data_IF_266580209379
#
_entry.id   IF_266580209379
#
_cell.length_a   1.000
_cell.length_b   1.000
_cell.length_c   1.000
_cell.angle_alpha   90.00
_cell.angle_beta   90.00
_cell.angle_gamma   90.00
#
_symmetry.space_group_name_H-M   'P 1'
#
loop_
_entity.id
_entity.type
_entity.pdbx_description
1 polymer ?
#
# COMPACT_ATOMS: atom_id res chain seq x y z
N UNK A 1 -20.36 0.25 17.04
CA UNK A 1 -19.56 0.84 18.15
C UNK A 1 -18.02 0.45 17.84
N UNK A 2 -17.37 1.29 18.41
CA UNK A 2 -15.85 0.97 18.55
C UNK A 2 -15.56 0.09 20.12
N UNK A 3 -14.76 -0.98 20.29
CA UNK A 3 -14.18 -1.41 21.52
C UNK A 3 -12.81 -1.13 21.58
N UNK A 4 -12.59 -0.91 22.46
CA UNK A 4 -10.98 -1.21 22.91
C UNK A 4 -10.38 -2.32 22.27
N UNK A 5 -8.96 -2.51 21.90
CA UNK A 5 -8.25 -3.77 21.20
C UNK A 5 -7.11 -3.76 21.97
N UNK A 6 -6.42 -4.18 22.51
CA UNK A 6 -5.49 -4.58 23.27
C UNK A 6 -4.04 -5.81 21.61
N UNK A 7 -4.77 -6.01 20.93
CA UNK A 7 -3.80 -7.10 19.84
C UNK A 7 -3.33 -5.88 18.94
N UNK A 8 -1.96 -6.19 18.75
CA UNK A 8 -0.98 -4.99 17.95
C UNK A 8 -1.17 -5.11 16.81
N UNK A 9 -0.97 -3.99 16.12
CA UNK A 9 -1.34 -3.48 14.70
C UNK A 9 -0.72 -4.16 13.69
N UNK A 10 -1.16 -4.53 12.62
CA UNK A 10 -0.67 -5.76 12.05
C UNK A 10 0.65 -4.59 10.64
N UNK A 11 1.45 -3.60 11.20
CA UNK A 11 2.02 -2.50 10.37
C UNK A 11 2.94 -3.32 9.14
N UNK A 12 3.26 -4.60 9.18
CA UNK A 12 3.90 -4.91 8.15
C UNK A 12 2.94 -5.64 6.92
N UNK A 13 1.73 -6.31 7.36
CA UNK A 13 0.77 -6.75 6.32
C UNK A 13 0.55 -5.32 5.55
N UNK A 14 -0.03 -4.49 6.68
CA UNK A 14 -0.79 -3.22 6.13
C UNK A 14 0.12 -2.41 5.29
N UNK A 15 1.31 -2.14 5.42
CA UNK A 15 2.75 -1.71 4.75
C UNK A 15 2.60 -2.63 3.09
N UNK A 16 2.66 -3.90 3.01
CA UNK A 16 2.63 -4.73 1.96
C UNK A 16 1.75 -4.89 1.13
N UNK A 17 0.41 -4.66 1.75
CA UNK A 17 -0.98 -4.01 1.21
C UNK A 17 -0.68 -2.79 0.41
N UNK A 18 -0.42 -1.92 0.90
CA UNK A 18 0.12 -0.44 0.25
C UNK A 18 0.92 -0.75 -0.95
N UNK A 19 1.59 -1.79 -1.09
CA UNK A 19 2.62 -2.27 -1.96
C UNK A 19 2.44 -2.20 -2.85
N UNK A 20 1.11 -3.64 -2.45
CA UNK A 20 0.41 -4.13 -3.67
C UNK A 20 -0.63 -3.23 -4.38
N UNK A 21 -1.28 -2.29 -3.81
CA UNK A 21 -1.78 -1.30 -4.07
C UNK A 21 -1.65 -0.59 -5.03
N UNK A 22 0.31 0.25 -5.08
CA UNK A 22 0.52 1.07 -5.70
C UNK A 22 1.17 0.24 -6.90
N UNK A 23 1.44 -1.20 -6.78
CA UNK A 23 1.58 -1.94 -7.88
C UNK A 23 0.59 -2.19 -9.10
N UNK A 24 -0.70 -2.24 -8.79
CA UNK A 24 -2.02 -2.40 -9.07
C UNK A 24 -2.14 -0.86 -9.85
N UNK A 25 -2.16 -0.18 -8.98
CA UNK A 25 -2.43 1.38 -9.60
C UNK A 25 -1.23 1.66 -10.98
N UNK A 26 0.02 1.37 -10.66
CA UNK A 26 1.06 1.57 -11.94
C UNK A 26 0.85 0.93 -13.51
N UNK A 27 0.19 -0.30 -12.93
CA UNK A 27 -0.51 -1.11 -14.03
C UNK A 27 -1.56 -1.12 -14.57
N UNK A 28 -2.87 -0.82 -13.71
CA UNK A 28 -3.86 0.17 -14.32
C UNK A 28 -3.47 1.33 -15.38
N UNK A 29 -2.64 1.72 -14.59
CA UNK A 29 -2.29 3.67 -15.32
C UNK A 29 -1.45 2.89 -16.51
N UNK A 30 -0.93 2.03 -16.57
CA UNK A 30 -0.10 1.54 -17.78
C UNK A 30 -0.70 1.33 -18.65
N UNK A 31 -1.79 0.31 -18.47
CA UNK A 31 -2.86 -0.31 -19.55
C UNK A 31 -3.59 0.73 -19.80
N UNK A 32 -5.10 -0.17 -19.35
CA UNK A 32 -6.71 0.15 -19.57
C UNK A 32 -7.03 2.06 -19.30
N UNK A 33 -6.45 2.45 -18.29
CA UNK A 33 -6.41 3.94 -17.68
C UNK A 33 -7.78 4.07 -17.35
N UNK A 34 -8.62 2.90 -16.78
CA UNK A 34 -9.32 2.91 -16.16
C UNK A 34 -10.09 4.03 -14.90
N UNK A 35 -10.08 5.12 -15.29
CA UNK A 35 -10.42 6.43 -13.97
C UNK A 35 -10.90 5.71 -12.74
N UNK A 36 -12.40 4.90 -12.89
CA UNK A 36 -13.07 4.68 -11.53
C UNK A 36 -11.62 3.59 -10.86
N UNK A 37 -11.49 3.08 -11.53
CA UNK A 37 -10.50 1.97 -11.02
C UNK A 37 -9.29 2.05 -10.43
N UNK A 38 -8.73 3.37 -10.84
CA UNK A 38 -7.54 3.88 -10.27
C UNK A 38 -8.20 4.77 -9.18
N UNK A 39 -9.13 5.61 -9.40
CA UNK A 39 -9.98 5.76 -7.70
C UNK A 39 -10.41 5.21 -6.60
N UNK A 40 -10.61 4.01 -7.27
CA UNK A 40 -10.78 2.77 -6.19
C UNK A 40 -9.49 2.34 -5.45
N UNK A 41 -8.42 1.95 -6.55
CA UNK A 41 -7.31 1.51 -6.05
C UNK A 41 -6.87 2.51 -4.87
N UNK A 42 -6.77 4.01 -5.21
CA UNK A 42 -6.29 5.04 -4.72
C UNK A 42 -6.55 5.03 -2.97
N UNK A 43 -8.22 5.13 -3.39
CA UNK A 43 -9.13 5.46 -1.85
C UNK A 43 -8.45 4.01 -1.03
N UNK A 44 -8.62 2.79 -1.18
CA UNK A 44 -8.34 2.26 -0.33
C UNK A 44 -6.63 2.03 -0.07
N UNK A 45 -5.62 2.19 -0.55
CA UNK A 45 -4.43 3.02 -0.39
C UNK A 45 -4.51 4.09 0.90
N UNK A 46 -5.29 5.24 0.46
CA UNK A 46 -5.14 6.16 1.70
C UNK A 46 -5.89 5.70 2.82
N UNK A 47 -6.90 5.16 2.65
CA UNK A 47 -7.59 4.06 4.19
C UNK A 47 -6.33 3.60 5.06
N UNK A 48 -5.73 2.54 4.03
CA UNK A 48 -4.59 1.82 4.48
C UNK A 48 -3.76 3.30 5.40
N UNK A 49 -3.38 4.14 4.93
CA UNK A 49 -1.91 4.48 5.27
C UNK A 49 -3.07 5.20 6.37
N UNK A 50 -3.96 5.79 6.36
CA UNK A 50 -4.81 6.35 7.70
C UNK A 50 -4.76 4.98 8.84
N UNK A 51 -5.12 4.34 8.46
CA UNK A 51 -5.34 3.45 9.48
C UNK A 51 -3.63 3.10 10.09
N UNK A 52 -2.56 3.05 9.43
CA UNK A 52 -1.42 2.96 9.85
C UNK A 52 -0.82 4.42 10.57
N UNK A 53 -1.11 5.55 10.43
CA UNK A 53 -0.78 6.69 10.98
C UNK A 53 -1.99 6.86 11.97
N UNK A 54 -3.06 6.31 12.42
CA UNK A 54 -4.14 6.19 13.56
C UNK A 54 -3.19 5.31 14.81
N UNK A 55 -2.72 4.34 14.10
CA UNK A 55 -2.12 3.16 15.20
C UNK A 55 -0.70 3.51 15.54
N UNK A 56 -0.36 4.74 15.10
CA UNK A 56 1.44 4.87 15.32
C UNK A 56 1.21 5.87 15.92
N UNK A 57 -0.12 6.54 15.97
CA UNK A 57 0.00 7.93 17.32
C UNK A 57 -1.05 7.82 18.92
N UNK A 58 -1.59 6.52 18.77
CA UNK A 58 -2.46 5.95 19.73
C UNK A 58 -1.91 4.17 20.30
N UNK A 59 -1.72 4.32 21.49
CA UNK A 59 -1.44 3.36 22.11
C UNK A 59 -2.74 2.37 21.57
N UNK A 60 -2.25 0.72 22.25
CA UNK A 60 -3.08 -0.14 22.11
C UNK A 60 -4.27 0.19 23.60
N UNK A 61 -5.27 -0.26 23.30
CA UNK A 61 -6.64 -0.29 24.13
C UNK A 61 -6.87 1.05 24.01
N UNK A 62 -6.74 1.89 23.16
CA UNK A 62 -7.57 2.99 23.10
C UNK A 62 -8.56 2.82 21.82
N UNK A 63 -9.90 4.22 21.78
CA UNK A 63 -10.27 4.42 21.01
C UNK A 63 -9.97 4.64 19.74
N UNK A 64 -8.89 5.35 19.44
CA UNK A 64 -7.92 5.37 17.96
C UNK A 64 -7.19 3.85 17.81
N UNK A 65 -6.72 3.57 18.45
CA UNK A 65 -5.79 2.01 18.47
C UNK A 65 -7.32 1.18 17.36
N UNK A 66 -8.71 1.29 18.47
CA UNK A 66 -9.19 0.41 17.76
C UNK A 66 -10.06 1.27 16.65
N UNK A 67 -9.46 2.46 16.12
CA UNK A 67 -10.33 3.03 14.68
C UNK A 67 -9.07 2.74 13.93
N UNK A 68 -7.95 2.52 14.00
CA UNK A 68 -7.26 2.23 13.07
C UNK A 68 -7.25 0.48 12.32
N UNK A 69 -7.94 -0.31 13.10
CA UNK A 69 -8.21 -1.73 13.32
C UNK A 69 -9.34 -1.65 12.09
N UNK A 70 -9.92 -0.69 12.92
CA UNK A 70 -11.44 -0.96 11.92
C UNK A 70 -11.32 -0.12 10.62
N UNK A 71 -10.52 0.91 9.87
CA UNK A 71 -9.72 1.14 8.73
C UNK A 71 -9.62 0.16 8.14
N UNK A 72 -8.07 -0.89 9.00
CA UNK A 72 -7.21 -1.72 8.10
C UNK A 72 -7.91 -2.63 7.48
N UNK A 73 -9.21 -3.33 8.34
CA UNK A 73 -10.27 -4.18 8.16
C UNK A 73 -11.17 -3.96 6.94
N UNK A 74 -11.45 -3.01 7.00
CA UNK A 74 -12.73 -2.25 5.95
C UNK A 74 -11.79 -1.91 4.32
N UNK A 75 -10.43 -1.49 4.57
CA UNK A 75 -9.78 -1.56 3.67
C UNK A 75 -9.23 -2.65 2.69
N UNK A 76 -9.11 -3.76 3.31
CA UNK A 76 -8.54 -5.59 3.54
C UNK A 76 -9.74 -5.52 2.59
N UNK A 77 -10.83 -5.48 3.08
CA UNK A 77 -12.27 -6.07 2.53
C UNK A 77 -12.42 -5.40 1.24
N UNK A 78 -12.74 -4.04 0.99
CA UNK A 78 -12.72 -3.42 -0.46
C UNK A 78 -12.06 -3.90 -1.36
N UNK A 79 -10.38 -4.08 -1.04
CA UNK A 79 -9.32 -4.69 -1.48
C UNK A 79 -9.78 -5.66 -2.16
N UNK A 80 -10.42 -6.52 -1.10
CA UNK A 80 -10.68 -8.29 -1.86
C UNK A 80 -11.79 -8.19 -3.00
N UNK A 81 -12.58 -6.73 -3.31
CA UNK A 81 -13.89 -6.43 -4.00
C UNK A 81 -12.80 -5.94 -5.75
N UNK A 82 -11.91 -5.31 -5.01
CA UNK A 82 -10.60 -5.16 -6.36
C UNK A 82 -10.33 -6.19 -7.34
N UNK A 83 -10.10 -7.05 -6.58
CA UNK A 83 -9.18 -8.51 -7.22
C UNK A 83 -10.41 -10.12 -7.43
N UNK A 84 -10.75 -10.03 -8.40
CA UNK A 84 -11.67 -11.59 -8.54
C UNK A 84 -10.66 -13.00 -8.81
N UNK A 85 -11.24 -13.81 -8.78
CA UNK A 85 -10.49 -15.02 -9.46
C UNK A 85 -9.90 -14.87 -11.40
N UNK A 86 -10.28 -13.97 -11.70
CA UNK A 86 -10.34 -13.57 -12.94
C UNK A 86 -9.22 -12.55 -13.54
N UNK A 87 -9.05 -11.92 -12.43
CA UNK A 87 -7.90 -10.07 -12.57
C UNK A 87 -6.58 -11.28 -12.77
N UNK A 88 -6.07 -10.88 -14.23
CA UNK A 88 -4.42 -10.91 -13.95
C UNK A 88 -3.55 -10.46 -13.43
N UNK A 89 -2.74 -11.37 -12.80
CA UNK A 89 -1.58 -10.73 -11.26
C UNK A 89 -0.55 -10.26 -12.04
N UNK A 90 0.09 -10.79 -13.53
CA UNK A 90 1.25 -10.50 -14.17
C UNK A 90 1.48 -9.04 -14.72
N UNK A 91 0.57 -7.99 -14.96
CA UNK A 91 0.75 -6.56 -15.11
C UNK A 91 0.98 -6.35 -13.65
N UNK A 92 0.68 -6.58 -12.42
CA UNK A 92 0.60 -6.03 -11.18
C UNK A 92 2.37 -6.64 -10.94
N UNK A 93 2.31 -7.26 -11.19
CA UNK A 93 4.13 -8.09 -10.67
C UNK A 93 5.24 -7.64 -11.88
N UNK A 94 4.64 -7.42 -12.95
CA UNK A 94 5.64 -6.65 -14.02
C UNK A 94 5.72 -5.05 -13.27
N UNK A 95 4.27 -4.68 -13.14
CA UNK A 95 4.97 -2.87 -12.46
C UNK A 95 5.80 -3.12 -11.20
N UNK A 96 5.35 -4.17 -10.25
CA UNK A 96 6.61 -4.21 -9.13
C UNK A 96 7.63 -4.54 -8.74
N UNK A 97 8.15 -5.03 -10.17
CA UNK A 97 9.30 -5.45 -10.57
C UNK A 97 10.29 -4.52 -10.95
N UNK A 98 9.86 -3.79 -11.68
CA UNK A 98 10.06 -2.57 -12.39
C UNK A 98 10.67 -1.73 -11.45
N UNK A 99 9.99 -1.25 -10.18
CA UNK A 99 10.41 -0.43 -9.48
C UNK A 99 11.48 -1.17 -8.71
N UNK A 100 11.85 -2.57 -8.55
CA UNK A 100 12.84 -2.87 -8.03
C UNK A 100 13.85 -2.54 -8.33
N UNK A 101 14.24 -2.83 -9.86
CA UNK A 101 14.96 -2.56 -10.78
C UNK A 101 15.06 -1.11 -10.80
N UNK A 102 14.17 -0.15 -11.20
CA UNK A 102 13.96 1.45 -10.99
C UNK A 102 15.14 2.19 -9.77
N UNK A 103 14.93 1.48 -8.13
CA UNK A 103 15.57 1.74 -7.08
C UNK A 103 17.16 1.76 -7.50
N UNK A 104 17.36 0.88 -7.65
CA UNK A 104 18.63 -0.01 -8.00
C UNK A 104 19.58 0.71 -9.01
N UNK A 105 19.00 1.24 -9.96
CA UNK A 105 19.82 1.91 -10.60
C UNK A 105 19.45 3.26 -10.46
N UNK A 106 18.90 3.75 -9.63
CA UNK A 106 19.08 5.66 -8.84
C UNK A 106 19.79 5.30 -7.78
N UNK A 107 20.15 4.49 -6.88
CA UNK A 107 21.09 4.24 -6.16
C UNK A 107 22.93 3.98 -6.67
N UNK A 108 22.40 3.44 -7.98
CA UNK A 108 24.01 3.14 -7.89
C UNK A 108 24.32 4.28 -8.98
N UNK A 109 23.68 5.05 -9.55
CA UNK A 109 23.94 6.91 -9.89
C UNK A 109 24.07 7.64 -9.00
N UNK A 110 23.45 7.56 -7.64
CA UNK A 110 24.14 8.48 -6.63
C UNK A 110 25.34 8.34 -6.34
N UNK A 111 25.98 6.46 -6.06
CA UNK A 111 27.45 6.45 -5.99
C UNK A 111 28.29 7.14 -6.50
N UNK A 112 28.12 7.16 -7.72
CA UNK A 112 29.07 6.98 -9.05
C UNK A 112 28.76 8.74 -8.98
N UNK A 113 27.94 9.00 -8.60
CA UNK A 113 28.19 11.18 -8.64
C UNK A 113 29.05 11.25 -7.24
N UNK A 114 28.95 10.43 -6.25
CA UNK A 114 29.88 10.65 -4.71
C UNK A 114 30.96 10.60 -5.80
N UNK A 115 31.59 9.59 -6.14
CA UNK A 115 32.71 9.32 -6.54
C UNK A 115 33.37 9.89 -7.77
N UNK A 116 32.60 10.72 -7.94
CA UNK A 116 33.15 11.68 -9.07
C UNK A 116 33.63 13.10 -8.18
N UNK A 117 33.29 13.14 -6.96
CA UNK A 117 33.54 14.63 -6.31
C UNK A 117 34.38 14.42 -5.47
N UNK A 118 34.77 13.55 -4.64
CA UNK A 118 36.06 13.21 -4.04
C UNK A 118 37.13 12.67 -4.86
#
# INVERSE_FOLDING_TARGET
MLVPRAQPFPFEAVRDLIGILRAMYAAERAGRHDVQRLRRIRSVAERLHLAQELALEHDPETLGHAAAWRHAERATQELGELIDLTTPLEPTLEAASRRVTDVGHRDARRVGLKARRS
#
